data_IF_312408222010
#
_entry.id   IF_312408222010
#
_cell.length_a   1.000
_cell.length_b   1.000
_cell.length_c   1.000
_cell.angle_alpha   90.00
_cell.angle_beta   90.00
_cell.angle_gamma   90.00
#
_symmetry.space_group_name_H-M   'P 1'
#
loop_
_entity.id
_entity.type
_entity.pdbx_description
1 polymer ?
#
# COMPACT_ATOMS: atom_id res chain seq x y z
N UNK A 1 -2.05 20.24 -23.72
CA UNK A 1 -2.34 19.97 -22.36
C UNK A 1 -3.77 20.98 -21.73
N UNK A 2 -4.47 20.30 -21.74
CA UNK A 2 -5.45 21.58 -21.08
C UNK A 2 -5.41 21.26 -19.47
N UNK A 3 -4.99 22.00 -18.78
CA UNK A 3 -4.81 22.19 -16.99
C UNK A 3 -6.18 22.68 -16.71
N UNK A 4 -7.04 21.81 -16.20
CA UNK A 4 -7.76 21.96 -15.00
C UNK A 4 -7.69 23.17 -14.69
N UNK A 5 -8.86 24.60 -14.47
CA UNK A 5 -8.96 25.45 -13.49
C UNK A 5 -8.97 24.53 -12.67
N UNK A 6 -7.70 25.54 -11.24
CA UNK A 6 -7.47 25.28 -10.03
C UNK A 6 -6.19 24.82 -9.62
N UNK A 7 -5.63 23.85 -10.78
CA UNK A 7 -4.52 22.82 -10.33
C UNK A 7 -3.28 24.20 -10.45
N UNK A 8 -3.21 25.34 -10.57
CA UNK A 8 -1.97 25.93 -10.94
C UNK A 8 -2.05 26.86 -9.44
N UNK A 9 -3.25 26.99 -8.49
CA UNK A 9 -3.54 27.42 -7.51
C UNK A 9 -2.96 26.54 -5.94
N UNK A 10 -3.09 25.41 -6.33
CA UNK A 10 -2.64 23.87 -5.81
C UNK A 10 -1.21 23.97 -5.33
N UNK A 11 -0.30 23.86 -7.02
CA UNK A 11 0.63 23.94 -6.63
C UNK A 11 2.14 24.71 -5.78
N UNK A 12 1.41 25.78 -6.05
CA UNK A 12 1.82 26.69 -4.61
C UNK A 12 1.48 27.01 -3.20
N UNK A 13 0.53 25.80 -3.03
CA UNK A 13 0.38 25.59 -1.56
C UNK A 13 0.92 24.22 -0.74
N UNK A 14 1.43 25.06 0.25
CA UNK A 14 2.20 24.02 1.41
C UNK A 14 0.78 23.25 2.26
N UNK A 15 1.46 22.69 3.02
CA UNK A 15 0.89 21.36 3.73
C UNK A 15 1.40 21.24 5.07
N UNK A 16 0.75 21.57 6.03
CA UNK A 16 1.45 21.26 7.78
C UNK A 16 1.56 19.47 7.50
N UNK A 17 2.47 18.83 8.49
CA UNK A 17 2.45 17.46 8.96
C UNK A 17 1.20 17.00 8.99
N UNK A 18 0.33 18.01 10.37
CA UNK A 18 -0.89 17.51 10.66
C UNK A 18 -1.84 17.43 9.26
N UNK A 19 -1.62 18.77 8.04
CA UNK A 19 -2.76 18.43 7.07
C UNK A 19 -2.60 17.00 6.76
N UNK A 20 -1.45 16.64 6.09
CA UNK A 20 -1.17 15.07 5.68
C UNK A 20 -1.61 14.20 6.37
N UNK A 21 -1.10 14.31 7.74
CA UNK A 21 -1.39 13.23 8.18
C UNK A 21 -2.80 12.82 8.60
N UNK A 22 -3.60 14.04 8.38
CA UNK A 22 -5.17 13.66 9.00
C UNK A 22 -6.12 13.42 7.11
N UNK A 23 -5.29 13.73 6.06
CA UNK A 23 -5.89 13.58 4.89
C UNK A 23 -5.82 12.30 4.29
N UNK A 24 -4.19 11.56 4.56
CA UNK A 24 -3.88 10.31 4.03
C UNK A 24 -3.56 8.83 5.20
N UNK A 25 -4.44 9.51 6.35
CA UNK A 25 -4.57 8.47 7.55
C UNK A 25 -3.06 7.86 8.09
N UNK A 26 -1.89 8.48 8.20
CA UNK A 26 -0.75 8.13 8.63
C UNK A 26 -0.69 9.41 9.86
N UNK A 27 0.98 8.95 10.72
CA UNK A 27 1.20 9.48 11.30
C UNK A 27 2.18 10.00 11.28
N UNK A 28 2.38 11.27 11.60
CA UNK A 28 3.98 12.44 12.14
C UNK A 28 5.03 11.30 12.11
N UNK A 29 5.26 10.28 12.75
CA UNK A 29 6.16 9.52 12.73
C UNK A 29 6.59 8.84 11.54
N UNK A 30 5.50 8.25 10.52
CA UNK A 30 5.90 7.93 9.03
C UNK A 30 5.90 8.89 8.54
N UNK A 31 5.63 10.65 8.35
CA UNK A 31 6.02 11.11 7.85
C UNK A 31 7.83 11.65 7.82
N UNK A 32 7.85 11.87 9.21
CA UNK A 32 9.12 11.79 9.34
C UNK A 32 10.37 10.87 8.97
N UNK A 33 9.80 9.67 9.16
CA UNK A 33 10.07 8.02 8.75
C UNK A 33 10.87 8.31 7.11
N UNK A 34 10.47 8.50 6.11
CA UNK A 34 9.97 8.93 4.72
C UNK A 34 10.46 10.19 4.77
N UNK A 35 10.67 11.26 5.41
CA UNK A 35 11.45 12.25 5.28
C UNK A 35 12.94 11.65 5.43
N UNK A 36 13.51 11.14 6.34
CA UNK A 36 14.84 10.45 6.87
C UNK A 36 15.13 9.74 5.79
N UNK A 37 14.36 8.52 4.92
CA UNK A 37 14.89 7.95 4.17
C UNK A 37 15.05 8.53 2.47
N UNK A 38 14.63 10.26 2.80
CA UNK A 38 14.88 11.05 1.53
C UNK A 38 13.87 10.52 0.05
N UNK A 39 12.01 10.40 1.50
CA UNK A 39 11.22 9.90 0.33
C UNK A 39 10.60 11.39 0.33
N UNK A 40 10.82 11.80 1.39
CA UNK A 40 10.05 13.55 0.85
C UNK A 40 10.93 14.16 1.50
N UNK A 41 11.02 15.99 1.13
CA UNK A 41 12.06 16.77 1.55
C UNK A 41 10.80 17.92 2.19
N UNK A 42 10.68 18.69 2.72
CA UNK A 42 9.85 19.12 3.13
C UNK A 42 10.61 20.37 3.65
N UNK A 43 10.50 21.62 3.27
CA UNK A 43 11.29 23.10 3.85
C UNK A 43 11.48 23.15 5.06
N UNK A 44 11.33 24.33 5.92
CA UNK A 44 11.44 24.52 7.21
C UNK A 44 11.20 25.71 7.27
N UNK A 45 10.37 25.95 8.11
CA UNK A 45 10.06 27.18 8.38
C UNK A 45 10.04 27.43 10.05
N UNK A 46 11.48 27.34 10.83
CA UNK A 46 11.77 27.09 11.88
C UNK A 46 12.09 25.82 12.06
N UNK A 47 11.20 25.41 13.12
CA UNK A 47 10.45 23.92 13.60
C UNK A 47 9.73 23.61 13.17
N UNK A 48 9.11 23.91 12.13
CA UNK A 48 7.57 23.78 11.40
C UNK A 48 8.32 23.37 10.00
N UNK A 49 7.85 21.75 9.82
CA UNK A 49 7.82 21.70 8.28
C UNK A 49 6.66 22.27 7.34
N UNK A 50 7.07 22.47 5.94
CA UNK A 50 6.13 22.94 4.87
C UNK A 50 6.29 21.69 3.93
N UNK A 51 5.45 21.24 3.94
CA UNK A 51 5.06 20.21 2.31
C UNK A 51 5.12 20.65 1.49
N UNK A 52 5.60 20.57 0.32
CA UNK A 52 4.87 21.00 -0.77
C UNK A 52 4.01 20.43 -1.13
N UNK A 53 3.31 21.02 -2.64
CA UNK A 53 2.09 20.58 -3.23
C UNK A 53 3.00 18.96 -4.25
N UNK A 54 4.39 18.57 -4.40
CA UNK A 54 5.25 17.91 -4.75
C UNK A 54 5.38 16.90 -4.04
N UNK A 55 5.98 17.50 -2.38
CA UNK A 55 5.94 16.33 -1.63
C UNK A 55 4.54 15.62 -1.45
N UNK A 56 3.28 15.94 -1.30
CA UNK A 56 2.07 15.68 -1.49
C UNK A 56 1.94 14.22 -2.23
N UNK A 57 1.68 14.79 -3.85
CA UNK A 57 1.79 14.00 -4.46
C UNK A 57 2.98 13.02 -4.64
N UNK A 58 4.26 12.81 -4.01
CA UNK A 58 5.18 11.62 -3.62
C UNK A 58 4.65 10.75 -2.56
N UNK A 59 3.81 11.36 -1.68
CA UNK A 59 3.30 10.67 -0.41
C UNK A 59 2.34 9.88 -0.51
N UNK A 60 1.12 10.28 -1.90
CA UNK A 60 0.01 9.66 -2.02
C UNK A 60 0.66 8.14 -3.22
N UNK A 61 1.83 8.51 -3.84
CA UNK A 61 2.66 7.55 -5.08
C UNK A 61 3.57 6.57 -3.92
N UNK A 62 3.75 7.03 -2.86
CA UNK A 62 4.45 6.18 -1.61
C UNK A 62 3.16 5.30 -1.27
N UNK A 63 2.61 5.47 -1.11
CA UNK A 63 1.28 5.14 0.29
C UNK A 63 0.89 4.06 -0.93
N UNK A 64 0.44 4.22 -1.77
CA UNK A 64 0.07 3.27 -3.40
C UNK A 64 1.55 1.99 -3.45
N UNK A 65 2.33 2.51 -3.56
CA UNK A 65 3.50 1.42 -3.11
C UNK A 65 3.56 0.29 -2.87
N UNK A 66 3.39 0.87 -1.19
CA UNK A 66 3.59 -0.06 -0.15
C UNK A 66 2.42 -0.92 0.09
N UNK A 67 1.29 -0.26 -0.37
CA UNK A 67 0.04 -1.00 -0.44
C UNK A 67 0.00 -2.07 -1.55
N UNK A 68 0.60 -2.23 -2.65
CA UNK A 68 0.63 -3.13 -3.41
C UNK A 68 2.12 -4.43 -3.09
N UNK A 69 2.96 -4.17 -2.24
CA UNK A 69 4.26 -4.60 -1.53
C UNK A 69 5.51 -4.03 -2.21
N UNK A 70 5.57 -3.09 -2.54
CA UNK A 70 6.85 -2.31 -3.05
C UNK A 70 7.69 -2.17 -1.55
N UNK A 71 9.30 -1.82 -1.54
CA UNK A 71 9.75 -1.20 -0.42
C UNK A 71 10.38 -0.64 -0.71
N UNK A 72 10.82 0.78 0.28
CA UNK A 72 10.96 1.90 0.03
C UNK A 72 11.79 2.50 -0.68
N UNK A 73 12.94 1.45 -0.70
CA UNK A 73 13.91 1.45 -2.08
C UNK A 73 13.62 1.18 -3.53
N UNK A 74 12.80 0.61 -3.52
CA UNK A 74 12.17 0.46 -4.76
C UNK A 74 11.01 1.37 -5.16
N UNK A 75 10.00 2.09 -4.13
CA UNK A 75 9.37 3.22 -4.33
C UNK A 75 10.37 4.51 -4.71
N UNK A 76 11.37 4.58 -3.97
CA UNK A 76 12.45 5.59 -3.90
C UNK A 76 12.65 6.09 -5.50
N UNK A 77 13.29 4.47 -6.02
CA UNK A 77 13.95 4.79 -7.36
C UNK A 77 12.50 4.66 -8.65
N UNK A 78 11.27 4.24 -8.29
CA UNK A 78 10.40 4.73 -9.38
C UNK A 78 10.15 6.43 -8.80
N UNK A 79 10.25 6.51 -8.15
CA UNK A 79 9.53 8.47 -8.06
C UNK A 79 11.13 9.21 -8.27
N UNK A 80 12.03 8.76 -8.14
CA UNK A 80 13.61 9.08 -9.10
C UNK A 80 12.91 9.33 -10.75
N UNK A 81 12.65 7.99 -10.80
CA UNK A 81 11.94 8.06 -12.68
C UNK A 81 11.32 8.88 -12.59
N UNK A 82 10.34 9.05 -11.76
CA UNK A 82 9.00 10.01 -12.43
C UNK A 82 9.54 11.43 -12.04
N UNK A 83 10.70 11.89 -11.14
CA UNK A 83 11.26 12.96 -11.29
C UNK A 83 12.06 14.01 -12.33
N UNK A 84 12.27 13.33 -13.48
CA UNK A 84 12.68 13.29 -14.70
C UNK A 84 11.82 14.21 -15.39
N UNK A 85 11.84 15.68 -15.53
CA UNK A 85 11.28 16.39 -16.38
C UNK A 85 11.09 15.94 -18.27
N UNK A 86 11.75 15.59 -18.61
CA UNK A 86 11.66 14.66 -19.80
C UNK A 86 11.45 13.39 -20.18
N UNK A 87 10.43 12.67 -18.72
CA UNK A 87 10.31 11.69 -19.48
C UNK A 87 10.25 10.96 -20.15
N UNK A 88 11.94 10.52 -20.55
CA UNK A 88 12.57 9.32 -21.12
C UNK A 88 12.27 8.07 -21.47
N UNK A 89 12.00 7.97 -22.64
CA UNK A 89 11.32 6.56 -22.90
C UNK A 89 11.96 5.32 -22.11
N UNK A 90 13.36 5.73 -21.92
CA UNK A 90 13.97 4.03 -20.90
C UNK A 90 13.56 4.40 -19.65
N UNK A 91 13.17 5.44 -19.12
CA UNK A 91 13.31 5.35 -17.41
C UNK A 91 11.24 5.02 -17.43
N UNK A 92 10.58 5.33 -18.54
CA UNK A 92 9.23 4.72 -18.61
C UNK A 92 9.00 3.17 -18.71
N UNK A 93 9.87 2.44 -19.70
CA UNK A 93 10.33 1.62 -19.78
C UNK A 93 10.48 1.20 -18.78
N UNK A 94 11.49 1.13 -17.91
CA UNK A 94 12.08 0.47 -17.05
C UNK A 94 11.03 0.42 -16.08
N UNK A 95 10.19 1.79 -15.31
CA UNK A 95 8.92 1.53 -14.38
C UNK A 95 8.00 0.82 -14.87
N UNK A 96 7.91 0.63 -16.12
CA UNK A 96 6.63 -0.31 -16.69
C UNK A 96 7.04 -1.66 -16.26
N UNK A 97 8.04 -2.48 -16.65
CA UNK A 97 8.38 -3.43 -16.54
C UNK A 97 8.73 -4.29 -14.99
N UNK A 98 9.08 -2.93 -14.21
CA UNK A 98 9.16 -3.00 -12.77
C UNK A 98 7.16 -3.71 -11.98
N UNK A 99 7.10 -2.85 -12.98
CA UNK A 99 5.17 -2.71 -11.88
C UNK A 99 4.27 -3.92 -12.65
N UNK A 100 4.84 -4.20 -13.66
CA UNK A 100 4.75 -5.75 -14.56
C UNK A 100 4.75 -7.03 -13.68
N UNK A 101 6.21 -7.17 -13.81
CA UNK A 101 6.62 -7.97 -12.36
C UNK A 101 6.31 -7.93 -11.24
N UNK A 102 5.67 -6.86 -10.57
CA UNK A 102 5.05 -6.92 -9.25
C UNK A 102 3.56 -7.16 -9.47
N UNK A 103 2.99 -6.99 -10.62
CA UNK A 103 1.11 -7.21 -11.26
C UNK A 103 1.84 -8.58 -11.29
N UNK A 104 2.68 -9.21 -11.77
CA UNK A 104 2.79 -11.13 -12.48
C UNK A 104 2.45 -11.68 -10.94
N UNK A 105 3.25 -10.98 -9.98
CA UNK A 105 3.86 -11.48 -8.75
C UNK A 105 2.35 -11.64 -7.54
N UNK A 106 1.79 -10.51 -7.67
CA UNK A 106 0.65 -10.48 -6.81
C UNK A 106 -0.38 -11.51 -7.89
N UNK A 107 -0.22 -11.77 -9.05
CA UNK A 107 -1.47 -12.39 -10.02
C UNK A 107 -1.03 -14.09 -9.11
N UNK A 108 -0.31 -14.42 -8.83
CA UNK A 108 0.57 -15.97 -8.81
C UNK A 108 0.01 -16.09 -7.56
N UNK A 109 0.57 -14.93 -6.24
CA UNK A 109 0.03 -14.93 -4.90
C UNK A 109 -1.62 -14.76 -4.68
N UNK A 110 -2.43 -14.32 -5.51
CA UNK A 110 -3.79 -14.66 -5.31
C UNK A 110 -4.23 -15.89 -5.66
N UNK A 111 -3.63 -16.62 -6.80
CA UNK A 111 -4.18 -18.28 -6.72
C UNK A 111 -3.82 -19.00 -6.09
N UNK A 112 -2.51 -19.25 -5.10
CA UNK A 112 -1.89 -19.58 -4.47
C UNK A 112 -2.94 -19.36 -3.04
N UNK A 113 -3.07 -17.89 -2.51
CA UNK A 113 -4.60 -17.63 -2.09
C UNK A 113 -5.46 -18.73 -1.91
N UNK A 114 -6.26 -18.31 -2.89
CA UNK A 114 -7.58 -18.87 -3.41
C UNK A 114 -7.31 -20.44 -3.46
N UNK A 115 -6.24 -21.06 -3.81
CA UNK A 115 -6.20 -22.55 -3.03
C UNK A 115 -6.25 -23.03 -1.73
N UNK A 116 -5.21 -22.03 -1.03
CA UNK A 116 -4.87 -22.36 0.24
C UNK A 116 -6.48 -21.89 0.97
N UNK A 117 -7.07 -21.19 0.71
CA UNK A 117 -8.86 -20.52 1.43
C UNK A 117 -9.38 -22.15 1.17
N UNK A 118 -9.51 -22.95 -0.45
CA UNK A 118 -10.14 -23.75 -0.67
C UNK A 118 -9.74 -24.95 -0.03
N UNK A 119 -8.62 -25.45 0.60
CA UNK A 119 -7.57 -26.50 1.02
C UNK A 119 -8.17 -26.29 2.57
N UNK A 120 -8.31 -24.93 3.32
CA UNK A 120 -9.00 -24.24 4.75
C UNK A 120 -10.55 -25.30 4.59
N UNK A 121 -11.25 -24.42 3.54
CA UNK A 121 -12.69 -25.09 3.65
C UNK A 121 -12.72 -26.12 3.88
N UNK A 122 -12.39 -26.88 2.95
CA UNK A 122 -12.41 -28.77 3.07
C UNK A 122 -11.93 -29.05 4.58
N UNK A 123 -10.82 -28.61 4.93
CA UNK A 123 -10.55 -29.18 6.04
C UNK A 123 -11.90 -28.82 7.03
N UNK A 124 -12.14 -27.65 7.18
CA UNK A 124 -13.17 -27.00 8.05
C UNK A 124 -14.53 -27.88 8.30
N UNK A 125 -14.94 -28.08 6.92
CA UNK A 125 -16.02 -29.10 7.03
C UNK A 125 -15.87 -30.68 7.43
N UNK A 126 -14.26 -31.14 7.01
CA UNK A 126 -13.90 -32.54 7.81
C UNK A 126 -14.12 -32.29 9.33
N UNK A 127 -13.38 -31.02 10.17
CA UNK A 127 -13.33 -31.11 11.57
C UNK A 127 -14.69 -30.81 12.29
N UNK A 128 -15.61 -30.00 11.40
CA UNK A 128 -16.63 -29.89 12.09
C UNK A 128 -17.85 -31.02 11.72
N UNK A 129 -17.72 -32.18 10.60
CA UNK A 129 -18.74 -33.44 11.07
C UNK A 129 -17.98 -34.26 12.07
N UNK A 130 -16.60 -34.31 12.13
CA UNK A 130 -16.06 -34.89 13.40
C UNK A 130 -16.42 -34.48 15.11
N UNK A 131 -16.41 -33.15 14.66
CA UNK A 131 -17.12 -32.35 15.85
C UNK A 131 -18.41 -33.18 16.28
N UNK A 132 -19.35 -32.47 15.14
CA UNK A 132 -20.71 -32.99 15.40
C UNK A 132 -20.76 -34.40 15.69
N UNK A 133 -20.45 -35.32 14.79
CA UNK A 133 -20.35 -36.84 15.49
C UNK A 133 -19.90 -37.09 16.75
N UNK A 134 -19.06 -36.65 17.27
CA UNK A 134 -18.81 -36.59 18.82
C UNK A 134 -19.70 -36.25 19.84
N UNK A 135 -20.63 -34.76 19.14
CA UNK A 135 -21.28 -34.51 20.01
C UNK A 135 -22.61 -34.70 20.39
N UNK A 136 -23.19 -35.87 19.15
CA UNK A 136 -24.18 -36.45 18.92
C UNK A 136 -24.15 -37.97 19.58
N UNK A 137 -22.79 -38.82 19.42
CA UNK A 137 -22.51 -39.94 19.81
C UNK A 137 -22.27 -39.60 21.59
N UNK A 138 -22.03 -38.59 22.31
CA UNK A 138 -21.84 -38.08 23.54
C UNK A 138 -23.55 -37.85 23.79
N UNK A 139 -24.47 -36.60 23.50
CA UNK A 139 -25.63 -36.29 23.84
C UNK A 139 -26.60 -38.36 23.79
N UNK A 140 -26.20 -39.43 22.84
CA UNK A 140 -26.75 -40.78 22.64
C UNK A 140 -26.46 -41.68 24.01
N UNK A 141 -24.80 -41.36 24.14
CA UNK A 141 -24.89 -42.08 25.75
C UNK A 141 -25.50 -41.12 26.80
N UNK A 142 -25.38 -40.05 26.77
CA UNK A 142 -26.03 -39.59 27.95
C UNK A 142 -27.60 -39.88 28.10
N UNK A 143 -28.41 -39.93 26.60
CA UNK A 143 -29.53 -40.59 27.10
C UNK A 143 -29.87 -41.86 27.40
N UNK A 144 -28.92 -43.00 26.95
CA UNK A 144 -28.89 -44.40 27.18
C UNK A 144 -28.22 -44.83 28.72
N UNK A 145 -27.58 -43.88 29.39
CA UNK A 145 -27.36 -44.22 30.44
C UNK A 145 -28.57 -43.83 31.69
#
# INVERSE_FOLDING_TARGET
>A
MIVKPGENESRDRTYSITELCKEFEVTPRTLRFYEQKGLLSPARRGWTRLFSYRDRARLKLILRGKKVGFSLEEIKELLDLYSLRDGQLTQLRVASTKMRERLEALEIQRVELDEAILDLHRTVEIVDGMLKERTEGTMLKAKAG
#
